data_IF_689094938376
#
_entry.id   IF_689094938376
#
_cell.length_a   1.000
_cell.length_b   1.000
_cell.length_c   1.000
_cell.angle_alpha   90.00
_cell.angle_beta   90.00
_cell.angle_gamma   90.00
#
_symmetry.space_group_name_H-M   'P 1'
#
loop_
_entity.id
_entity.type
_entity.pdbx_description
1 polymer ?
#
# COMPACT_ATOMS: atom_id res chain seq x y z
N UNK A 1 14.32 12.80 24.90
CA UNK A 1 15.40 12.35 24.42
C UNK A 1 15.70 11.21 24.01
N UNK A 2 15.27 10.12 24.71
CA UNK A 2 15.58 8.57 24.66
C UNK A 2 14.46 8.14 23.75
N UNK A 3 12.73 8.48 23.52
CA UNK A 3 12.29 8.09 22.45
C UNK A 3 12.38 8.68 21.07
N UNK A 4 12.99 9.88 20.91
CA UNK A 4 13.61 10.08 19.68
C UNK A 4 14.68 9.68 19.09
N UNK A 5 15.62 8.96 19.82
CA UNK A 5 16.86 8.36 19.53
C UNK A 5 16.08 6.86 19.10
N UNK A 6 15.12 6.19 20.28
CA UNK A 6 14.84 4.89 19.76
C UNK A 6 13.89 4.97 18.20
N UNK A 7 13.36 6.14 17.25
CA UNK A 7 12.69 6.04 16.64
C UNK A 7 13.20 6.97 15.25
N UNK A 8 14.98 7.29 15.60
CA UNK A 8 15.49 7.31 14.82
C UNK A 8 16.44 6.03 14.10
N UNK A 9 17.02 5.33 15.43
CA UNK A 9 17.23 4.12 14.89
C UNK A 9 16.40 3.36 14.25
N UNK A 10 14.98 3.08 14.41
CA UNK A 10 14.33 2.43 13.88
C UNK A 10 14.11 2.77 12.64
N UNK A 11 14.21 4.26 11.88
CA UNK A 11 13.88 4.41 10.78
C UNK A 11 15.33 4.36 10.22
N UNK A 12 16.54 4.46 10.66
CA UNK A 12 17.78 3.84 9.66
C UNK A 12 17.79 2.40 9.36
N UNK A 13 17.54 1.36 10.18
CA UNK A 13 17.34 0.35 10.30
C UNK A 13 16.02 -0.04 8.89
N UNK A 14 14.97 0.30 9.60
CA UNK A 14 14.16 -0.18 8.12
C UNK A 14 14.98 0.73 6.53
N UNK A 15 15.53 1.90 6.63
CA UNK A 15 15.83 2.08 5.26
C UNK A 15 17.09 1.44 4.99
N UNK A 16 18.38 0.86 5.51
CA UNK A 16 19.11 0.03 5.27
C UNK A 16 18.51 -1.36 5.05
N UNK A 17 17.21 -1.69 5.40
CA UNK A 17 16.88 -2.87 4.64
C UNK A 17 16.37 -2.26 2.93
N UNK A 18 15.57 -1.40 2.82
CA UNK A 18 15.28 -1.00 1.64
C UNK A 18 16.31 -0.75 0.63
N UNK A 19 17.46 0.04 1.27
CA UNK A 19 18.96 0.11 0.26
C UNK A 19 19.22 -1.14 0.08
N UNK A 20 19.32 -2.40 0.30
CA UNK A 20 19.56 -3.85 -0.01
C UNK A 20 18.52 -4.31 -0.71
N UNK A 21 17.56 -3.91 -0.70
CA UNK A 21 16.58 -4.47 -1.41
C UNK A 21 16.30 -3.87 -2.83
N UNK A 22 16.48 -2.34 -2.96
CA UNK A 22 17.02 -1.69 -3.87
C UNK A 22 18.27 -2.32 -5.01
N UNK A 23 19.01 -2.31 -4.27
CA UNK A 23 20.50 -2.62 -4.40
C UNK A 23 20.45 -4.01 -5.96
N UNK A 24 19.97 -4.97 -4.53
CA UNK A 24 19.38 -6.73 -5.27
C UNK A 24 18.39 -6.29 -6.56
N UNK A 25 17.53 -5.55 -6.39
CA UNK A 25 16.75 -5.08 -7.82
C UNK A 25 17.26 -4.55 -8.78
N UNK A 26 18.75 -3.86 -8.43
CA UNK A 26 19.25 -2.72 -9.94
C UNK A 26 20.54 -3.72 -10.09
N UNK A 27 21.31 -4.66 -9.55
CA UNK A 27 22.05 -5.48 -9.95
C UNK A 27 21.21 -6.67 -10.81
N UNK A 28 20.05 -7.21 -10.03
CA UNK A 28 19.30 -8.37 -10.62
C UNK A 28 19.31 -7.65 -12.17
N UNK A 29 18.94 -6.55 -12.63
CA UNK A 29 18.36 -5.65 -13.72
C UNK A 29 19.98 -5.83 -14.61
N UNK A 30 20.12 -5.70 -14.37
CA UNK A 30 22.27 -4.95 -14.69
C UNK A 30 22.48 -6.72 -14.88
N UNK A 31 22.60 -7.78 -14.36
CA UNK A 31 22.87 -9.18 -14.97
C UNK A 31 21.61 -9.98 -15.49
N UNK A 32 20.83 -9.10 -15.95
CA UNK A 32 19.59 -10.08 -16.34
C UNK A 32 19.46 -11.23 -15.88
N UNK A 33 19.65 -11.03 -14.40
CA UNK A 33 19.45 -12.19 -13.18
C UNK A 33 18.03 -12.72 -12.45
N UNK A 34 17.50 -13.08 -13.57
CA UNK A 34 15.65 -14.00 -12.92
C UNK A 34 15.98 -14.04 -11.55
N UNK A 35 16.90 -15.26 -11.15
CA UNK A 35 16.47 -15.33 -9.53
C UNK A 35 16.37 -14.30 -8.54
N UNK A 36 17.63 -12.88 -8.96
CA UNK A 36 17.40 -11.40 -7.94
C UNK A 36 16.44 -11.16 -8.41
N UNK A 37 16.23 -11.19 -9.57
CA UNK A 37 14.70 -10.52 -9.92
C UNK A 37 13.11 -10.91 -9.49
N UNK A 38 13.23 -12.04 -8.96
CA UNK A 38 12.00 -13.15 -8.50
C UNK A 38 12.37 -12.26 -6.86
N UNK A 39 14.02 -12.49 -5.89
CA UNK A 39 13.67 -12.10 -4.97
C UNK A 39 13.85 -10.53 -4.59
N UNK A 40 14.01 -9.66 -5.35
CA UNK A 40 13.21 -8.32 -5.34
C UNK A 40 11.79 -8.32 -5.61
N UNK A 41 11.11 -8.59 -6.52
CA UNK A 41 9.84 -8.43 -6.34
C UNK A 41 9.35 -9.26 -5.18
N UNK A 42 9.60 -10.79 -4.28
CA UNK A 42 9.00 -10.59 -3.47
C UNK A 42 9.09 -10.12 -2.05
N UNK A 43 10.22 -9.49 -1.86
CA UNK A 43 10.62 -8.23 -0.87
C UNK A 43 9.80 -7.31 -0.99
N UNK A 44 9.39 -6.91 -1.87
CA UNK A 44 8.69 -5.47 -2.26
C UNK A 44 7.15 -5.81 -2.16
N UNK A 45 6.93 -7.00 -2.51
CA UNK A 45 5.30 -7.49 -2.22
C UNK A 45 5.22 -7.50 -0.61
N UNK A 46 6.31 -7.90 0.29
CA UNK A 46 5.95 -8.17 1.10
C UNK A 46 5.86 -6.83 2.26
N UNK A 47 6.82 -6.47 2.03
CA UNK A 47 6.79 -5.12 2.19
C UNK A 47 5.57 -3.77 2.22
N UNK A 48 4.80 -4.07 0.79
CA UNK A 48 3.87 -3.58 0.62
C UNK A 48 2.98 -3.96 1.16
N UNK A 49 2.28 -6.01 2.03
CA UNK A 49 1.42 -5.96 2.21
C UNK A 49 1.63 -5.16 3.68
N UNK A 50 3.00 -5.30 4.16
CA UNK A 50 3.18 -4.60 5.94
C UNK A 50 2.44 -3.30 6.04
N UNK A 51 3.06 -2.51 4.84
CA UNK A 51 2.73 -1.28 4.46
C UNK A 51 1.28 -0.91 4.20
N UNK A 52 0.39 -1.79 3.72
CA UNK A 52 -0.95 -1.79 4.30
C UNK A 52 -1.58 -1.82 5.61
N UNK A 53 -1.01 -3.23 5.96
CA UNK A 53 -1.86 -3.68 7.44
C UNK A 53 -1.48 -2.82 8.39
N UNK A 54 -0.46 -1.61 8.28
CA UNK A 54 0.03 -0.77 9.15
C UNK A 54 -0.86 0.25 9.18
N UNK A 55 -0.73 0.95 7.62
CA UNK A 55 -2.01 1.97 7.12
C UNK A 55 -3.58 1.75 7.87
N UNK A 56 -4.11 0.26 7.70
CA UNK A 56 -5.05 -0.29 8.13
C UNK A 56 -5.52 0.09 9.52
N UNK A 57 -4.49 -0.42 10.21
CA UNK A 57 -4.23 -0.40 11.56
C UNK A 57 -4.05 0.71 12.32
N UNK A 58 -3.58 1.92 11.54
CA UNK A 58 -3.55 3.34 12.27
C UNK A 58 -5.10 3.63 11.99
N UNK A 59 -5.54 3.55 10.53
CA UNK A 59 -6.94 4.32 10.47
C UNK A 59 -8.15 3.37 11.65
N UNK A 60 -7.68 2.06 11.73
CA UNK A 60 -8.68 1.06 12.63
C UNK A 60 -8.47 1.94 14.27
N UNK A 61 -7.12 2.03 14.61
CA UNK A 61 -7.49 3.25 15.79
C UNK A 61 -7.73 4.33 15.81
N UNK A 62 -7.59 5.24 14.75
CA UNK A 62 -8.47 6.37 14.75
C UNK A 62 -9.75 6.06 14.93
N UNK A 63 -10.25 5.01 14.68
CA UNK A 63 -11.77 4.60 14.38
C UNK A 63 -12.30 4.61 15.70
N UNK A 64 -11.55 3.68 16.37
CA UNK A 64 -11.57 3.14 17.47
C UNK A 64 -11.51 4.54 18.47
N UNK A 65 -10.66 4.84 18.51
CA UNK A 65 -10.27 6.39 19.75
C UNK A 65 -11.40 7.08 18.86
N UNK A 66 -12.15 7.65 18.12
CA UNK A 66 -13.11 8.40 17.63
C UNK A 66 -14.58 8.07 18.71
N UNK A 67 -14.39 6.26 18.51
CA UNK A 67 -15.84 5.80 19.25
C UNK A 67 -15.78 5.91 20.65
N UNK A 68 -14.67 5.54 21.19
CA UNK A 68 -14.18 5.52 22.72
C UNK A 68 -14.40 7.04 23.26
N UNK A 69 -13.82 7.79 22.18
CA UNK A 69 -13.78 9.71 22.91
C UNK A 69 -15.51 10.03 22.43
N UNK A 70 -16.31 9.62 21.60
CA UNK A 70 -17.43 9.53 21.34
C UNK A 70 -18.59 9.21 22.66
N UNK A 71 -18.24 8.35 23.21
CA UNK A 71 -19.13 7.16 24.33
C UNK A 71 -19.22 8.47 25.51
N UNK A 72 -17.11 8.74 25.72
CA UNK A 72 -17.19 9.61 26.77
C UNK A 72 -17.51 11.07 27.14
N UNK A 73 -17.49 11.56 25.54
CA UNK A 73 -17.86 13.04 25.53
C UNK A 73 -19.34 13.11 25.25
N UNK A 74 -20.40 13.20 26.04
CA UNK A 74 -21.92 13.05 26.23
C UNK A 74 -22.34 14.78 26.67
N UNK A 75 -23.42 15.41 25.57
CA UNK A 75 -23.87 16.73 26.11
C UNK A 75 -23.74 17.02 27.35
N UNK A 76 -24.17 15.59 28.28
CA UNK A 76 -24.14 15.60 30.24
C UNK A 76 -23.22 16.59 30.20
N UNK A 77 -21.68 16.40 30.00
CA UNK A 77 -20.75 16.59 30.16
C UNK A 77 -20.59 18.21 30.04
N UNK A 78 -21.08 18.84 28.82
CA UNK A 78 -21.45 20.13 28.83
C UNK A 78 -22.03 20.90 29.49
N UNK A 79 -23.22 20.23 30.17
CA UNK A 79 -24.31 20.36 30.46
C UNK A 79 -23.71 21.10 32.30
N UNK A 80 -23.05 19.93 32.98
CA UNK A 80 -22.89 20.13 34.27
C UNK A 80 -21.47 20.63 33.97
N UNK A 81 -20.71 20.80 32.72
CA UNK A 81 -18.94 21.10 32.91
C UNK A 81 -18.84 22.37 34.09
N UNK A 82 -20.23 23.41 34.69
CA UNK A 82 -19.54 24.32 35.93
C UNK A 82 -19.78 23.50 37.08
N UNK A 83 -20.53 22.72 37.66
CA UNK A 83 -20.98 21.76 38.65
C UNK A 83 -19.91 20.39 38.91
N UNK A 84 -19.22 20.50 38.01
CA UNK A 84 -18.25 19.08 38.75
C UNK A 84 -16.79 19.42 38.14
N UNK A 85 -15.54 19.57 39.17
CA UNK A 85 -14.31 20.26 38.51
C UNK A 85 -13.70 18.87 37.26
N UNK A 86 -13.90 17.66 37.35
CA UNK A 86 -13.71 16.63 36.74
C UNK A 86 -14.04 16.19 35.12
N UNK A 87 -15.42 17.21 35.16
CA UNK A 87 -15.80 17.39 33.83
C UNK A 87 -15.21 18.63 33.01
N UNK A 88 -14.87 19.63 33.92
CA UNK A 88 -14.45 20.66 33.53
C UNK A 88 -13.15 20.03 32.96
N UNK A 89 -12.27 19.40 33.56
CA UNK A 89 -10.87 19.17 33.12
C UNK A 89 -10.90 17.54 32.01
N UNK A 90 -12.14 17.08 31.98
CA UNK A 90 -12.19 15.90 30.70
C UNK A 90 -12.75 16.83 29.51
N UNK A 91 -13.53 18.10 29.37
CA UNK A 91 -13.56 18.77 28.34
C UNK A 91 -13.04 19.24 27.68
N UNK A 92 -11.91 20.23 28.81
CA UNK A 92 -10.65 21.54 28.24
C UNK A 92 -9.64 20.41 27.86
N UNK A 93 -9.46 19.03 28.15
CA UNK A 93 -8.50 17.95 27.82
C UNK A 93 -8.60 17.74 26.37
N UNK A 94 -10.05 17.47 25.92
CA UNK A 94 -10.81 17.15 25.14
C UNK A 94 -10.60 18.33 24.23
N UNK A 95 -10.90 19.04 24.17
CA UNK A 95 -10.95 20.08 23.39
C UNK A 95 -9.81 20.90 22.92
N UNK A 96 -8.88 20.53 24.42
CA UNK A 96 -7.70 21.67 23.68
C UNK A 96 -6.34 20.46 22.41
N UNK A 97 -6.44 18.94 23.52
CA UNK A 97 -6.03 17.59 22.41
C UNK A 97 -6.59 17.43 21.01
N UNK A 98 -7.64 17.93 20.52
CA UNK A 98 -8.52 17.42 19.50
C UNK A 98 -8.50 18.68 18.77
N UNK A 99 -8.75 20.05 19.80
CA UNK A 99 -8.47 21.60 18.94
C UNK A 99 -10.64 21.04 18.15
N UNK A 100 -10.98 21.04 19.19
CA UNK A 100 -12.15 21.35 19.01
C UNK A 100 -13.30 22.00 20.06
N UNK A 101 -14.14 22.26 19.40
CA UNK A 101 -15.08 23.25 20.40
C UNK A 101 -16.98 22.12 20.30
N UNK A 102 -17.28 21.84 21.48
CA UNK A 102 -18.66 21.48 21.27
C UNK A 102 -18.27 20.07 21.50
N UNK A 103 -19.67 19.03 21.15
CA UNK A 103 -19.57 17.52 21.56
C UNK A 103 -19.95 16.95 20.23
N UNK A 104 -21.53 17.50 19.45
CA UNK A 104 -22.01 17.11 18.23
C UNK A 104 -21.72 18.14 16.92
N UNK A 105 -22.10 17.39 16.06
CA UNK A 105 -21.83 18.59 14.61
C UNK A 105 -22.54 20.54 15.17
N UNK A 106 -23.52 20.23 15.90
CA UNK A 106 -23.40 21.96 16.40
C UNK A 106 -22.45 22.16 17.03
N UNK A 107 -21.26 22.09 17.21
CA UNK A 107 -19.90 22.44 17.47
C UNK A 107 -20.25 23.69 18.90
N UNK A 108 -19.98 24.70 19.07
CA UNK A 108 -19.67 25.73 19.80
C UNK A 108 -21.67 25.92 19.55
N UNK A 109 -22.69 25.54 18.96
CA UNK A 109 -23.92 25.50 19.70
C UNK A 109 -24.76 24.95 20.69
N UNK A 110 -23.81 23.75 20.56
CA UNK A 110 -24.06 22.73 22.04
C UNK A 110 -24.08 23.36 23.45
N UNK A 111 -23.03 24.87 23.73
CA UNK A 111 -22.73 25.07 24.93
C UNK A 111 -23.98 25.91 25.32
N UNK A 112 -25.05 25.80 23.95
CA UNK A 112 -26.58 26.59 24.76
C UNK A 112 -27.19 26.12 25.70
N UNK A 113 -26.61 24.34 25.45
CA UNK A 113 -27.61 23.50 26.67
C UNK A 113 -27.23 24.00 28.34
N UNK A 114 -25.78 24.48 28.23
CA UNK A 114 -25.36 25.05 29.55
C UNK A 114 -25.75 26.02 30.04
N UNK A 115 -26.70 26.03 31.39
CA UNK A 115 -27.19 27.41 31.76
C UNK A 115 -26.29 28.73 31.99
N UNK A 116 -24.93 28.53 32.12
CA UNK A 116 -24.19 29.66 32.21
C UNK A 116 -23.59 30.00 31.40
N UNK A 117 -23.46 29.14 29.77
CA UNK A 117 -23.30 29.85 28.74
C UNK A 117 -23.95 29.86 27.61
N UNK A 118 -25.45 29.49 28.03
CA UNK A 118 -26.78 29.73 26.99
C UNK A 118 -26.46 31.45 27.11
N UNK A 119 -26.60 31.49 25.35
CA UNK A 119 -26.68 32.86 24.46
C UNK A 119 -28.24 33.09 24.45
N UNK A 120 -28.68 34.05 25.77
CA UNK A 120 -29.82 35.29 26.08
C UNK A 120 -29.77 36.34 25.63
N UNK A 121 -30.17 37.25 25.87
CA UNK A 121 -30.71 38.77 25.94
C UNK A 121 -29.86 39.21 26.98
N UNK A 122 -29.70 38.51 28.12
CA UNK A 122 -29.32 38.59 29.46
C UNK A 122 -27.61 38.33 29.55
N UNK A 123 -27.18 37.48 28.56
CA UNK A 123 -25.68 36.63 28.91
C UNK A 123 -25.26 36.77 27.24
N UNK A 124 -25.00 38.09 27.01
CA UNK A 124 -24.05 37.74 25.43
C UNK A 124 -23.02 37.62 26.05
N UNK A 125 -22.80 36.11 25.59
CA UNK A 125 -21.39 35.53 25.51
C UNK A 125 -20.39 36.00 24.24
N UNK A 126 -19.25 36.81 24.59
CA UNK A 126 -18.43 36.60 23.80
C UNK A 126 -17.90 36.01 22.65
N UNK A 127 -17.92 36.35 21.75
CA UNK A 127 -17.77 35.13 20.13
C UNK A 127 -16.19 34.46 20.53
N UNK A 128 -16.72 33.20 20.07
CA UNK A 128 -15.76 31.86 20.44
C UNK A 128 -14.85 32.10 19.18
N UNK A 129 -13.68 32.16 19.36
CA UNK A 129 -12.22 32.09 18.34
C UNK A 129 -12.00 30.72 18.37
N UNK A 130 -12.91 30.43 17.04
CA UNK A 130 -12.39 28.78 16.67
C UNK A 130 -10.92 29.19 16.14
N UNK A 131 -10.15 29.24 16.01
CA UNK A 131 -8.26 29.03 15.51
C UNK A 131 -8.43 27.60 15.17
N UNK A 132 -9.35 27.53 13.94
CA UNK A 132 -9.51 26.68 12.69
C UNK A 132 -8.13 26.57 12.42
N UNK A 133 -7.24 25.29 12.48
CA UNK A 133 -5.89 25.49 12.23
C UNK A 133 -5.91 24.50 10.36
N UNK A 134 -6.61 25.67 9.49
CA UNK A 134 -6.92 25.70 8.54
C UNK A 134 -5.39 25.02 7.78
N UNK A 135 -4.32 25.55 8.30
CA UNK A 135 -3.20 25.24 7.80
C UNK A 135 -2.60 23.96 8.17
N UNK A 136 -2.90 23.44 9.19
CA UNK A 136 -2.61 21.62 10.04
C UNK A 136 -3.84 21.23 8.61
N UNK A 137 -4.89 21.11 8.66
CA UNK A 137 -5.36 20.56 7.64
C UNK A 137 -5.18 21.07 5.96
N UNK A 138 -5.04 22.25 5.77
CA UNK A 138 -3.95 21.83 4.48
C UNK A 138 -2.45 21.39 4.40
N UNK A 139 -1.90 20.96 5.23
CA UNK A 139 -0.87 20.78 5.39
C UNK A 139 -0.48 18.88 5.95
N UNK A 140 -1.92 18.43 6.24
CA UNK A 140 -2.58 17.06 6.21
C UNK A 140 -2.90 16.53 4.93
N UNK A 141 -3.60 17.86 3.76
CA UNK A 141 -3.97 17.33 3.05
C UNK A 141 -2.79 17.16 2.24
N UNK A 142 -2.01 18.32 1.96
CA UNK A 142 -0.70 18.38 1.19
C UNK A 142 0.00 16.72 1.20
N UNK A 143 0.28 16.90 2.59
CA UNK A 143 0.90 15.51 2.77
C UNK A 143 -0.05 13.98 2.18
N UNK A 144 -1.26 14.39 2.45
CA UNK A 144 -2.08 12.92 1.85
C UNK A 144 -1.98 13.09 0.66
N UNK A 145 -1.79 13.87 -0.21
CA UNK A 145 -1.87 14.13 -1.76
C UNK A 145 -0.74 13.56 -1.87
N UNK A 146 0.22 14.40 -1.47
CA UNK A 146 2.28 13.83 -1.76
C UNK A 146 2.04 12.33 -1.31
N UNK A 147 1.70 11.78 -0.29
CA UNK A 147 1.32 10.36 -0.50
C UNK A 147 0.86 9.94 -1.62
N UNK A 148 -0.23 10.00 -1.43
CA UNK A 148 -1.32 9.54 -2.99
C UNK A 148 -0.29 9.38 -3.94
N UNK A 149 0.35 10.81 -4.24
CA UNK A 149 0.89 11.06 -5.96
C UNK A 149 1.85 10.42 -5.76
N UNK A 150 3.15 9.78 -4.65
CA UNK A 150 4.12 8.90 -4.35
C UNK A 150 3.46 7.02 -4.74
N UNK A 151 2.57 7.29 -4.19
CA UNK A 151 1.58 5.79 -3.81
C UNK A 151 1.13 5.61 -5.60
N UNK A 152 0.67 6.54 -5.98
CA UNK A 152 0.11 6.11 -7.38
C UNK A 152 1.83 6.13 -8.19
N UNK A 153 2.50 7.18 -8.25
CA UNK A 153 4.06 6.84 -8.95
C UNK A 153 4.60 5.43 -8.38
N UNK A 154 4.55 5.15 -7.61
CA UNK A 154 5.65 3.81 -7.45
C UNK A 154 4.61 2.74 -7.79
N UNK A 155 3.29 2.92 -7.78
CA UNK A 155 2.00 1.98 -8.12
C UNK A 155 2.48 1.39 -10.02
N UNK A 156 2.81 2.84 -10.40
CA UNK A 156 2.57 3.02 -12.06
C UNK A 156 4.27 2.44 -12.43
N UNK A 157 5.08 2.40 -11.32
CA UNK A 157 6.68 2.29 -11.58
C UNK A 157 6.25 0.83 -11.88
N UNK A 158 5.67 0.10 -10.14
CA UNK A 158 5.79 -1.31 -10.01
C UNK A 158 4.96 -1.87 -11.69
N UNK A 159 3.75 -0.86 -11.51
CA UNK A 159 3.26 -1.67 -12.63
C UNK A 159 3.62 -1.76 -14.46
N UNK A 160 4.38 -0.97 -14.53
CA UNK A 160 5.55 -0.70 -15.43
C UNK A 160 6.92 -2.04 -15.67
N UNK A 161 7.38 -2.13 -14.18
CA UNK A 161 7.68 -2.89 -14.11
C UNK A 161 7.47 -4.20 -14.69
N UNK A 162 5.99 -4.56 -13.91
CA UNK A 162 5.62 -5.96 -13.97
C UNK A 162 5.08 -6.26 -15.29
N UNK A 163 4.57 -5.37 -16.01
CA UNK A 163 4.24 -5.23 -17.53
C UNK A 163 5.63 -5.71 -18.55
N UNK A 164 6.76 -5.12 -18.05
CA UNK A 164 8.00 -5.32 -18.85
C UNK A 164 8.60 -6.61 -18.63
N UNK A 165 8.35 -6.90 -17.30
CA UNK A 165 8.32 -8.50 -17.03
C UNK A 165 7.42 -9.31 -17.51
N UNK A 166 6.23 -9.06 -17.37
CA UNK A 166 5.12 -10.19 -18.47
C UNK A 166 6.20 -9.86 -19.79
N UNK A 167 6.11 -8.76 -20.48
CA UNK A 167 6.50 -9.31 -21.77
C UNK A 167 7.72 -9.44 -22.19
N UNK A 168 8.53 -9.85 -21.09
CA UNK A 168 9.91 -10.76 -21.08
C UNK A 168 9.58 -12.09 -20.85
N UNK A 169 8.61 -12.13 -20.42
CA UNK A 169 8.19 -13.86 -20.22
C UNK A 169 7.77 -14.49 -21.02
N UNK A 170 6.76 -13.76 -21.53
CA UNK A 170 5.78 -13.98 -22.82
C UNK A 170 7.02 -14.07 -24.20
N UNK A 171 7.27 -13.31 -23.86
CA UNK A 171 8.97 -13.63 -25.31
C UNK A 171 9.53 -14.66 -24.63
N UNK A 172 9.82 -14.82 -23.46
CA UNK A 172 10.44 -16.04 -23.45
C UNK A 172 9.49 -17.63 -23.44
N UNK A 173 8.73 -17.29 -22.84
CA UNK A 173 7.91 -18.58 -23.43
C UNK A 173 7.52 -18.91 -24.76
N UNK A 174 7.30 -17.58 -25.48
CA UNK A 174 7.23 -18.11 -27.03
C UNK A 174 8.37 -18.65 -27.69
N UNK A 175 9.85 -17.96 -27.23
CA UNK A 175 11.02 -18.76 -27.28
C UNK A 175 10.99 -20.03 -27.57
N UNK A 176 10.73 -20.45 -25.93
CA UNK A 176 10.58 -22.39 -25.83
C UNK A 176 9.54 -22.70 -26.56
N UNK A 177 8.21 -22.18 -26.76
CA UNK A 177 7.58 -23.23 -27.62
C UNK A 177 7.84 -23.03 -28.93
N UNK A 178 8.47 -22.20 -29.73
CA UNK A 178 9.10 -22.11 -31.03
C UNK A 178 9.99 -23.05 -30.83
N UNK A 179 10.90 -23.38 -30.19
CA UNK A 179 12.07 -24.23 -29.99
C UNK A 179 11.69 -25.91 -30.19
N UNK A 180 10.78 -25.74 -29.06
CA UNK A 180 10.18 -27.31 -29.19
C UNK A 180 9.55 -27.91 -30.22
N UNK A 181 8.86 -26.73 -31.06
CA UNK A 181 7.50 -26.42 -32.31
C UNK A 181 9.21 -27.80 -33.63
N UNK A 182 9.58 -26.69 -33.43
CA UNK A 182 10.79 -27.23 -34.57
C UNK A 182 11.33 -28.19 -34.09
N UNK A 183 12.20 -28.95 -32.92
CA UNK A 183 12.61 -30.23 -32.41
C UNK A 183 11.64 -31.20 -32.98
N UNK A 184 10.33 -31.07 -32.84
CA UNK A 184 9.30 -32.23 -33.00
C UNK A 184 8.94 -31.54 -34.35
N UNK A 185 9.30 -30.98 -35.44
CA UNK A 185 9.09 -31.08 -36.77
C UNK A 185 10.22 -31.51 -37.44
N UNK A 186 11.20 -31.22 -37.09
CA UNK A 186 12.78 -32.04 -37.63
C UNK A 186 12.76 -33.36 -37.02
N UNK A 187 12.41 -34.09 -36.02
CA UNK A 187 11.85 -35.56 -35.59
C UNK A 187 10.96 -36.31 -36.45
N UNK A 188 9.98 -35.25 -37.09
CA UNK A 188 9.04 -36.03 -37.83
C UNK A 188 9.29 -36.30 -39.14
N UNK A 189 10.16 -35.48 -39.47
CA UNK A 189 10.65 -34.81 -40.85
C UNK A 189 11.45 -36.40 -41.25
N UNK A 190 12.56 -36.35 -39.92
CA UNK A 190 13.18 -37.43 -39.77
C UNK A 190 12.63 -39.04 -40.37
N UNK A 191 11.63 -38.90 -39.54
CA UNK A 191 10.53 -40.06 -39.33
C UNK A 191 10.17 -40.53 -40.84
N UNK A 192 9.69 -39.58 -41.27
CA UNK A 192 9.08 -39.98 -42.93
C UNK A 192 10.00 -40.22 -43.91
N UNK A 193 11.44 -39.23 -43.49
CA UNK A 193 12.47 -39.30 -44.67
C UNK A 193 12.83 -41.50 -44.42
N UNK A 194 12.78 -41.58 -43.39
CA UNK A 194 13.32 -43.27 -42.87
C UNK A 194 12.01 -43.78 -43.37
N UNK A 195 11.27 -43.66 -43.32
CA UNK A 195 9.76 -44.53 -43.90
C UNK A 195 9.78 -44.56 -45.59
N UNK A 196 10.05 -43.10 -46.01
CA UNK A 196 10.36 -43.51 -47.49
C UNK A 196 11.22 -44.23 -48.20
N UNK A 197 12.94 -44.17 -47.78
CA UNK A 197 13.34 -44.53 -47.85
C UNK A 197 13.34 -46.44 -47.59
N UNK A 198 13.04 -46.69 -46.09
CA UNK A 198 12.42 -48.31 -46.10
C UNK A 198 11.44 -48.65 -47.38
N UNK A 199 10.80 -47.91 -47.58
CA UNK A 199 9.55 -48.14 -48.82
C UNK A 199 10.00 -48.72 -50.22
N UNK A 200 11.52 -47.73 -50.61
CA UNK A 200 12.29 -47.47 -51.82
C UNK A 200 13.29 -49.02 -51.67
N UNK A 201 13.88 -49.18 -50.55
CA UNK A 201 14.75 -50.53 -50.22
C UNK A 201 13.63 -51.91 -50.40
N UNK A 202 12.32 -51.89 -49.85
CA UNK A 202 11.26 -53.26 -50.68
C UNK A 202 10.70 -53.34 -51.66
N UNK A 203 11.03 -52.37 -52.88
CA UNK A 203 10.66 -51.94 -53.77
C UNK A 203 11.86 -52.38 -54.84
N UNK A 204 13.17 -52.21 -54.46
CA UNK A 204 14.41 -53.05 -55.61
C UNK A 204 13.57 -54.42 -55.36
N UNK A 205 14.16 -54.54 -57.06
CA UNK A 205 13.28 -56.24 -57.07
C UNK A 205 14.85 -56.99 -57.00
N UNK A 206 14.59 -58.71 -56.07
CA UNK A 206 15.59 -59.34 -55.66
C UNK A 206 16.02 -59.83 -57.24
N UNK A 207 17.28 -59.06 -58.03
CA UNK A 207 18.21 -59.38 -59.20
C UNK A 207 19.41 -59.32 -58.56
N UNK A 208 19.96 -60.78 -57.43
CA UNK A 208 21.42 -61.31 -57.31
C UNK A 208 21.32 -62.85 -56.72
N UNK A 209 21.15 -63.53 -57.56
CA UNK A 209 21.47 -64.52 -57.59
C UNK A 209 21.04 -65.83 -58.73
N UNK A 210 21.63 -66.12 -59.76
CA UNK A 210 21.81 -67.21 -60.63
C UNK A 210 22.85 -66.78 -61.49
N UNK A 211 23.95 -67.39 -61.05
CA UNK A 211 25.12 -67.70 -61.58
C UNK A 211 25.51 -69.02 -61.15
#
# INVERSE_FOLDING_TARGET
MSFVVNLDISILIVSLILLVISFVGFIGSLRENLCMLRCYLRGIGVLLIVDLLFMAGCVGLTYLSKSSAQSLFSIDLIVSYRDNLDYARLVDLGQTSFQCCGVTEGKYRDWNSNIYFNCSKSNPSTVAYVRSNVIIMIVAGIIAFAVLALFRMMAQNVLTEIISLTAVYDKYYRNLARGQSKSLARQSAMREMAAARGRQLQRQPQKRSAS
#
